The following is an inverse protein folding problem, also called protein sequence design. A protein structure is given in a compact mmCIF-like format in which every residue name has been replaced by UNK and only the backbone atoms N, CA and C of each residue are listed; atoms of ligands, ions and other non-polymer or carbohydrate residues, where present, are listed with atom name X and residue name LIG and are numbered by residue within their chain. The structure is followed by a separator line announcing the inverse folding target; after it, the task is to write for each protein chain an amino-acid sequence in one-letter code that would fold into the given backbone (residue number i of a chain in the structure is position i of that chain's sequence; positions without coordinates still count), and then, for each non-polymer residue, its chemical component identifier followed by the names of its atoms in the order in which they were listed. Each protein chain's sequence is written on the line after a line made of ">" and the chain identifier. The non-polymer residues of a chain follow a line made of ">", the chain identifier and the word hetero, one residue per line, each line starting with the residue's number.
data_IF_508447904957
#
_entry.id   IF_508447904957
#
_cell.length_a   1.000
_cell.length_b   1.000
_cell.length_c   1.000
_cell.angle_alpha   90.00
_cell.angle_beta   90.00
_cell.angle_gamma   90.00
#
_symmetry.space_group_name_H-M   'P 1'
#
loop_
_entity.id
_entity.type
_entity.pdbx_description
1 polymer ?
#
# COMPACT_ATOMS: atom_id res chain seq x y z
N UNK A 1 13.02 -3.54 10.40
CA UNK A 1 12.44 -4.07 11.90
C UNK A 1 12.89 -4.61 13.04
N UNK A 2 13.01 -4.47 13.97
CA UNK A 2 13.68 -5.20 15.25
C UNK A 2 12.56 -5.52 16.22
N UNK A 3 12.35 -7.20 16.06
CA UNK A 3 11.40 -8.00 16.78
C UNK A 3 10.48 -8.71 15.43
N UNK A 4 9.50 -9.05 15.78
CA UNK A 4 8.92 -9.73 14.81
C UNK A 4 8.36 -8.88 13.84
N UNK A 5 8.38 -8.81 12.14
CA UNK A 5 8.25 -8.73 11.16
C UNK A 5 6.80 -7.78 10.94
N UNK A 6 5.46 -7.78 11.55
CA UNK A 6 4.36 -7.33 11.67
C UNK A 6 4.67 -5.81 11.12
N UNK A 7 5.46 -5.22 11.52
CA UNK A 7 5.52 -3.42 12.03
C UNK A 7 6.26 -3.16 9.98
N UNK A 8 6.81 -3.88 9.77
CA UNK A 8 7.51 -3.80 8.60
C UNK A 8 6.70 -3.30 7.26
N UNK A 9 5.45 -3.85 7.43
CA UNK A 9 4.11 -4.05 6.50
C UNK A 9 3.13 -2.86 6.82
N UNK A 10 2.48 -3.54 8.36
CA UNK A 10 1.80 -2.40 8.40
C UNK A 10 2.37 -1.85 9.72
N UNK A 11 1.83 -0.16 9.48
CA UNK A 11 2.28 1.23 9.67
C UNK A 11 0.79 1.11 11.13
N UNK A 12 1.46 0.79 12.28
CA UNK A 12 1.04 1.41 13.50
C UNK A 12 0.98 2.61 13.97
N UNK A 13 0.24 3.62 13.68
CA UNK A 13 0.01 4.88 14.65
C UNK A 13 1.24 5.42 13.75
N UNK A 14 2.11 6.08 14.73
CA UNK A 14 3.39 7.23 14.33
C UNK A 14 4.81 6.08 14.78
N UNK A 15 4.34 5.06 14.21
CA UNK A 15 6.15 3.67 14.30
C UNK A 15 6.35 3.02 13.37
N UNK A 16 7.47 3.84 12.84
CA UNK A 16 8.34 3.84 11.18
C UNK A 16 9.32 2.20 11.40
N UNK A 17 9.12 1.50 10.08
CA UNK A 17 10.38 0.63 9.70
C UNK A 17 11.21 1.88 8.98
N UNK A 18 12.59 0.87 9.44
CA UNK A 18 13.87 2.20 8.55
C UNK A 18 13.38 1.27 7.10
N UNK A 19 13.24 2.39 6.41
CA UNK A 19 13.70 2.26 4.96
C UNK A 19 15.42 2.41 4.44
N UNK A 20 15.54 1.36 3.27
CA UNK A 20 16.66 1.75 2.95
C UNK A 20 17.22 1.19 1.55
N UNK A 21 17.52 2.30 0.54
CA UNK A 21 17.73 2.33 -0.55
C UNK A 21 19.03 1.24 -0.89
N UNK A 22 18.84 0.20 -1.16
CA UNK A 22 19.94 -1.05 -1.41
C UNK A 22 21.15 -0.10 -2.28
N UNK A 23 20.74 0.62 -3.34
CA UNK A 23 22.00 1.12 -4.02
C UNK A 23 22.29 2.45 -2.92
N UNK A 24 21.98 2.79 -2.56
CA UNK A 24 22.37 3.80 -1.52
C UNK A 24 22.39 3.60 -0.11
N UNK A 25 22.85 2.66 0.37
CA UNK A 25 22.40 2.25 1.95
C UNK A 25 22.49 2.94 2.95
N UNK A 26 23.63 3.97 2.78
CA UNK A 26 23.62 5.21 3.81
C UNK A 26 23.10 6.24 3.70
N UNK A 27 21.73 6.90 2.63
CA UNK A 27 21.15 7.59 2.54
C UNK A 27 20.13 7.68 3.46
N UNK A 28 19.74 8.03 4.31
CA UNK A 28 18.41 8.98 5.25
C UNK A 28 17.56 9.95 4.39
N UNK A 29 16.32 9.72 5.06
CA UNK A 29 15.01 11.01 4.23
C UNK A 29 15.79 12.19 5.05
N UNK A 30 16.27 11.67 6.97
CA UNK A 30 16.38 13.14 7.41
C UNK A 30 17.94 12.78 7.87
N UNK A 31 18.52 14.00 8.07
CA UNK A 31 20.01 14.04 8.73
C UNK A 31 19.82 14.73 10.29
N UNK A 32 19.24 15.65 10.45
CA UNK A 32 18.61 16.03 11.70
C UNK A 32 17.94 14.92 13.08
N UNK A 33 18.71 15.45 13.84
CA UNK A 33 18.54 14.30 15.56
C UNK A 33 17.11 14.00 15.33
N UNK A 34 15.88 15.36 15.39
CA UNK A 34 14.70 15.38 16.04
C UNK A 34 13.92 14.86 14.94
N UNK A 35 14.54 15.00 13.44
CA UNK A 35 13.66 13.61 12.97
C UNK A 35 13.89 12.28 12.76
N UNK A 36 15.22 11.88 12.83
CA UNK A 36 15.53 10.71 13.48
C UNK A 36 14.69 9.88 13.97
N UNK A 37 15.00 10.99 15.37
CA UNK A 37 14.09 10.27 16.53
C UNK A 37 12.61 9.83 16.08
N UNK A 38 11.95 10.82 15.65
CA UNK A 38 10.65 10.79 15.08
C UNK A 38 10.00 9.52 14.43
N UNK A 39 11.01 8.94 13.60
CA UNK A 39 10.87 8.00 12.59
C UNK A 39 11.73 7.08 12.59
N UNK A 40 11.96 6.80 13.56
CA UNK A 40 12.62 5.24 13.99
C UNK A 40 11.47 4.88 15.11
N UNK A 41 11.93 3.30 15.04
CA UNK A 41 11.35 2.49 15.47
C UNK A 41 10.82 2.37 17.12
N UNK A 42 9.36 2.81 17.38
CA UNK A 42 9.71 3.36 19.02
C UNK A 42 8.98 1.63 19.42
N UNK A 43 8.12 1.13 19.52
CA UNK A 43 7.49 -0.55 19.60
C UNK A 43 8.26 -1.57 18.90
N UNK A 44 8.21 -2.53 20.08
CA UNK A 44 8.72 -3.93 19.65
C UNK A 44 7.67 -4.75 19.70
N UNK A 45 7.11 -5.37 18.08
CA UNK A 45 6.35 -6.61 18.92
C UNK A 45 7.07 -8.23 19.11
N UNK A 46 7.04 -8.98 19.61
CA UNK A 46 7.09 -9.62 20.81
C UNK A 46 6.57 -11.14 21.10
N UNK A 47 6.92 -11.98 21.47
CA UNK A 47 6.50 -13.75 22.01
C UNK A 47 6.71 -12.97 23.70
N UNK A 48 5.99 -13.14 24.21
CA UNK A 48 6.43 -13.09 25.89
C UNK A 48 6.15 -14.63 26.16
N UNK A 49 7.03 -15.12 26.14
CA UNK A 49 7.30 -16.86 26.63
C UNK A 49 7.30 -17.41 28.21
N UNK A 50 6.63 -16.11 29.27
CA UNK A 50 6.71 -16.77 30.19
C UNK A 50 4.76 -16.73 30.09
N UNK A 51 3.94 -15.72 29.28
CA UNK A 51 2.72 -15.44 29.44
C UNK A 51 2.12 -16.61 28.58
N UNK A 52 2.98 -16.54 27.64
CA UNK A 52 2.79 -17.48 26.11
C UNK A 52 1.38 -16.56 25.17
N UNK A 53 1.98 -15.20 25.07
CA UNK A 53 1.54 -14.29 24.50
C UNK A 53 2.00 -13.18 23.30
N UNK A 54 1.51 -13.15 22.14
CA UNK A 54 1.64 -11.88 21.19
C UNK A 54 1.72 -10.52 22.48
N UNK A 55 2.73 -9.97 22.48
CA UNK A 55 2.86 -8.43 22.80
C UNK A 55 3.72 -7.64 22.26
N UNK A 56 2.78 -6.11 22.35
CA UNK A 56 3.17 -4.98 21.99
C UNK A 56 4.22 -3.81 22.99
N UNK A 57 5.80 -4.18 23.13
CA UNK A 57 5.93 -3.60 23.71
C UNK A 57 6.31 -1.81 23.57
N UNK A 58 7.04 -1.29 24.88
CA UNK A 58 7.92 0.02 23.82
C UNK A 58 9.10 -0.16 24.03
N UNK A 59 10.29 0.03 22.89
CA UNK A 59 11.72 -0.65 22.62
C UNK A 59 12.79 -0.17 23.80
N UNK A 60 12.31 0.61 24.77
CA UNK A 60 12.71 1.16 25.43
C UNK A 60 12.71 0.28 27.27
N UNK A 61 11.70 -0.22 26.79
CA UNK A 61 11.35 -1.55 27.97
C UNK A 61 11.72 -2.68 27.82
N UNK A 62 12.34 -3.05 26.48
CA UNK A 62 12.47 -4.53 25.88
C UNK A 62 14.15 -4.69 25.59
N UNK A 63 14.59 -3.76 25.04
CA UNK A 63 16.10 -3.12 24.93
C UNK A 63 17.26 -3.19 26.40
N UNK A 64 18.02 -4.06 26.22
CA UNK A 64 18.76 -4.17 27.46
C UNK A 64 20.13 -4.24 27.16
N UNK A 65 21.14 -3.92 27.69
CA UNK A 65 22.31 -3.76 27.20
C UNK A 65 23.16 -5.74 27.10
N UNK A 66 22.41 -6.85 27.71
CA UNK A 66 23.19 -7.26 27.68
C UNK A 66 22.66 -8.39 25.75
N UNK A 67 21.88 -7.68 25.06
CA UNK A 67 21.32 -7.81 23.92
C UNK A 67 22.70 -7.67 22.58
N UNK A 68 23.37 -8.89 22.67
CA UNK A 68 24.56 -8.95 21.59
C UNK A 68 24.27 -8.06 20.59
N UNK A 69 23.27 -8.12 19.83
CA UNK A 69 23.37 -7.61 18.64
C UNK A 69 22.92 -6.07 18.39
N UNK A 70 22.89 -5.58 19.96
CA UNK A 70 22.14 -4.09 20.04
C UNK A 70 23.14 -3.22 19.35
N UNK A 71 24.21 -3.24 19.41
CA UNK A 71 25.36 -2.35 18.73
C UNK A 71 25.34 -1.98 17.17
N UNK A 72 24.37 -3.11 16.75
CA UNK A 72 24.32 -3.11 15.00
C UNK A 72 22.91 -2.15 15.05
N UNK A 73 22.36 -2.41 15.98
CA UNK A 73 20.78 -2.37 15.52
C UNK A 73 20.54 -0.61 16.05
N UNK A 74 21.19 -0.64 16.92
CA UNK A 74 20.89 0.78 18.14
C UNK A 74 22.37 1.78 18.11
N UNK A 75 21.49 3.55 18.07
CA UNK A 75 22.77 4.38 19.00
C UNK A 75 22.29 4.85 19.63
N UNK A 76 23.03 5.93 20.42
CA UNK A 76 23.03 6.30 21.62
C UNK A 76 22.19 7.80 20.87
N UNK A 77 21.30 8.77 20.93
CA UNK A 77 20.82 10.14 21.02
C UNK A 77 21.90 10.84 22.41
N UNK A 78 22.88 11.72 22.30
CA UNK A 78 23.34 12.80 22.83
C UNK A 78 22.81 13.96 22.56
N UNK A 79 21.60 14.31 22.96
CA UNK A 79 21.15 15.38 22.83
C UNK A 79 21.19 16.24 21.45
N UNK A 80 21.08 15.72 20.13
CA UNK A 80 21.55 16.53 18.59
C UNK A 80 22.32 15.68 18.11
N UNK A 81 23.03 14.49 18.57
CA UNK A 81 24.01 14.05 17.56
C UNK A 81 24.03 12.02 18.42
N UNK A 82 23.71 11.55 17.25
CA UNK A 82 23.83 9.73 17.54
C UNK A 82 25.61 9.54 17.51
N UNK A 83 25.85 8.89 18.50
CA UNK A 83 26.80 8.19 18.72
C UNK A 83 26.64 6.64 18.77
N UNK A 84 27.76 5.94 18.35
CA UNK A 84 28.01 4.22 18.18
C UNK A 84 27.63 4.00 19.65
N UNK A 85 27.35 2.51 19.76
CA UNK A 85 27.76 2.08 20.72
C UNK A 85 28.96 0.96 20.77
N UNK A 86 30.13 1.45 21.59
CA UNK A 86 31.41 1.16 21.30
C UNK A 86 31.89 0.09 22.51
N UNK A 87 30.64 -0.36 23.64
CA UNK A 87 30.99 -1.14 24.67
C UNK A 87 30.06 -2.05 24.67
N UNK A 88 30.07 -3.28 24.50
CA UNK A 88 28.79 -4.34 25.27
C UNK A 88 28.00 -3.83 26.34
N UNK A 89 28.64 -3.12 27.69
CA UNK A 89 28.05 -2.31 28.59
C UNK A 89 27.66 -1.29 28.29
N UNK A 90 26.01 -0.62 28.76
CA UNK A 90 25.60 -0.03 28.80
C UNK A 90 25.67 0.36 30.09
N UNK A 91 26.42 1.55 30.74
CA UNK A 91 26.63 1.91 32.09
C UNK A 91 26.00 2.63 32.74
N UNK A 92 24.86 3.13 31.87
CA UNK A 92 24.17 4.46 32.25
C UNK A 92 22.86 4.13 31.78
N UNK A 93 21.61 3.92 32.37
CA UNK A 93 20.21 3.52 32.33
C UNK A 93 19.48 4.97 32.03
N UNK A 94 20.08 6.34 31.93
CA UNK A 94 19.25 7.04 31.64
C UNK A 94 19.79 7.39 29.98
N UNK A 95 20.98 6.56 29.31
CA UNK A 95 20.87 6.66 27.36
C UNK A 95 19.77 6.63 26.98
N UNK A 96 19.11 7.56 26.42
CA UNK A 96 18.24 7.19 25.39
C UNK A 96 18.88 6.43 23.97
N UNK A 97 18.52 5.09 23.87
CA UNK A 97 18.46 4.37 22.99
C UNK A 97 17.59 4.52 21.41
N UNK A 98 18.22 4.72 20.58
CA UNK A 98 17.54 4.90 19.66
C UNK A 98 17.71 3.74 17.94
N UNK A 99 16.53 2.57 17.48
CA UNK A 99 16.84 2.16 16.35
C UNK A 99 17.19 2.94 15.26
N UNK A 100 18.29 2.78 15.11
CA UNK A 100 18.76 3.27 13.42
C UNK A 100 19.53 2.34 12.69
N UNK A 101 20.46 1.24 12.82
CA UNK A 101 20.36 0.58 12.34
C UNK A 101 21.70 0.45 11.27
N UNK A 102 22.18 1.69 12.03
CA UNK A 102 23.56 2.36 11.05
C UNK A 102 24.44 1.01 11.25
N UNK A 103 24.81 0.67 12.35
CA UNK A 103 26.07 -0.07 12.45
C UNK A 103 25.78 -1.48 11.80
N UNK A 104 25.17 -1.79 11.75
CA UNK A 104 24.24 -3.06 10.67
C UNK A 104 24.80 -2.92 9.32
N UNK A 105 24.69 -1.21 8.63
CA UNK A 105 24.86 -1.03 7.42
C UNK A 105 26.50 -0.63 7.33
N UNK A 106 27.06 -0.27 8.14
CA UNK A 106 28.13 0.00 8.08
C UNK A 106 29.18 -1.13 8.07
N UNK A 107 28.89 -1.92 9.62
CA UNK A 107 29.84 -3.26 9.88
C UNK A 107 29.61 -4.27 8.85
N UNK A 108 28.49 -4.55 8.52
CA UNK A 108 28.50 -5.97 8.18
C UNK A 108 28.29 -5.88 6.37
N UNK A 109 28.19 -6.88 5.60
CA UNK A 109 27.92 -7.27 4.36
C UNK A 109 25.94 -7.37 4.21
N UNK A 110 25.51 -6.30 4.85
CA UNK A 110 23.99 -6.75 4.62
C UNK A 110 23.70 -5.90 3.35
N UNK A 111 23.83 -4.67 2.76
CA UNK A 111 23.55 -4.42 2.07
C UNK A 111 23.61 -4.67 0.84
N UNK A 112 25.43 -5.81 0.69
CA UNK A 112 25.54 -6.16 -0.61
C UNK A 112 24.93 -7.50 -0.72
N UNK A 113 24.68 -8.47 0.37
CA UNK A 113 24.45 -10.05 0.37
C UNK A 113 22.49 -9.53 -0.48
N UNK A 114 22.08 -8.85 0.53
CA UNK A 114 20.75 -8.47 0.17
C UNK A 114 20.53 -8.06 -1.20
N UNK A 115 21.09 -7.16 -2.07
CA UNK A 115 21.56 -7.00 -3.67
C UNK A 115 21.96 -8.13 -4.17
N UNK A 116 22.85 -8.69 -4.00
CA UNK A 116 23.38 -10.13 -4.69
C UNK A 116 22.33 -10.70 -4.61
N UNK A 117 21.28 -11.57 -3.58
CA UNK A 117 20.04 -12.18 -3.37
C UNK A 117 18.93 -11.84 -4.43
N UNK A 118 18.68 -10.79 -4.24
CA UNK A 118 17.78 -9.95 -4.97
C UNK A 118 17.56 -10.35 -6.57
N UNK A 119 18.83 -9.56 -6.98
CA UNK A 119 19.39 -9.92 -8.35
C UNK A 119 19.33 -11.48 -9.04
N UNK A 120 19.87 -12.77 -7.80
CA UNK A 120 20.10 -14.12 -8.23
C UNK A 120 18.48 -14.36 -8.64
N UNK A 121 17.50 -14.17 -7.36
CA UNK A 121 16.31 -14.57 -7.48
C UNK A 121 15.49 -13.36 -8.81
N UNK A 122 15.64 -12.46 -8.53
CA UNK A 122 15.19 -12.08 -10.22
C UNK A 122 15.78 -12.42 -11.81
N UNK A 123 16.69 -12.71 -11.58
CA UNK A 123 17.30 -13.59 -12.80
C UNK A 123 16.87 -15.02 -13.02
N UNK A 124 15.82 -15.46 -11.66
CA UNK A 124 15.65 -17.10 -12.06
C UNK A 124 14.29 -17.08 -11.96
N UNK A 125 13.42 -15.85 -11.79
CA UNK A 125 12.09 -15.53 -11.65
C UNK A 125 11.93 -14.85 -13.04
N UNK A 126 13.27 -14.45 -13.48
CA UNK A 126 12.66 -12.99 -14.90
C UNK A 126 11.61 -11.92 -14.55
N UNK A 127 11.67 -11.81 -12.83
CA UNK A 127 10.74 -11.02 -13.16
C UNK A 127 11.31 -10.30 -11.45
N UNK A 128 11.07 -9.10 -11.53
CA UNK A 128 11.30 -8.08 -10.34
C UNK A 128 10.97 -9.23 -8.99
N UNK A 129 11.35 -9.16 -7.60
CA UNK A 129 10.53 -9.89 -6.63
C UNK A 129 10.41 -9.19 -5.47
N UNK A 130 9.76 -9.73 -4.49
CA UNK A 130 9.35 -9.14 -3.14
C UNK A 130 9.82 -10.17 -2.14
N UNK A 131 10.81 -10.02 -0.81
CA UNK A 131 10.67 -11.13 -0.17
C UNK A 131 11.10 -10.51 1.06
N UNK A 132 10.26 -11.43 1.66
CA UNK A 132 10.49 -11.42 3.23
C UNK A 132 11.74 -12.34 3.76
N UNK A 133 11.67 -11.85 4.68
CA UNK A 133 13.34 -12.36 5.81
C UNK A 133 13.43 -11.48 6.80
N UNK A 134 14.43 -13.03 7.95
CA UNK A 134 14.71 -12.32 9.10
C UNK A 134 16.19 -12.36 8.54
N UNK A 135 17.23 -11.61 9.89
CA UNK A 135 18.43 -11.48 9.82
C UNK A 135 19.09 -11.84 11.29
N UNK A 136 19.84 -12.49 11.51
CA UNK A 136 20.16 -12.32 12.67
C UNK A 136 22.10 -11.65 12.48
N UNK A 137 22.55 -11.13 13.67
CA UNK A 137 23.99 -10.77 13.17
C UNK A 137 24.80 -10.95 15.09
N UNK A 138 25.87 -11.57 15.45
CA UNK A 138 26.50 -11.72 16.26
C UNK A 138 27.82 -12.04 15.88
N UNK A 139 28.48 -11.69 17.06
CA UNK A 139 30.29 -11.58 17.04
C UNK A 139 31.20 -12.99 16.45
N UNK A 140 31.76 -13.35 15.97
CA UNK A 140 32.19 -14.37 15.97
C UNK A 140 33.20 -14.51 17.10
N UNK A 141 34.08 -15.60 17.33
CA UNK A 141 35.06 -15.60 18.67
C UNK A 141 36.81 -14.31 18.70
N UNK A 142 36.62 -13.83 17.17
CA UNK A 142 37.44 -12.71 16.97
C UNK A 142 37.00 -11.60 16.95
N UNK A 143 35.44 -11.36 17.25
CA UNK A 143 34.72 -9.94 17.42
C UNK A 143 34.44 -9.34 16.08
N UNK A 144 34.39 -9.92 14.90
CA UNK A 144 33.64 -9.87 13.24
C UNK A 144 32.30 -9.84 13.10
N UNK A 145 31.60 -9.36 12.70
CA UNK A 145 30.71 -9.29 12.78
C UNK A 145 29.86 -11.11 11.62
N UNK A 146 28.89 -11.84 12.50
CA UNK A 146 28.76 -12.71 11.65
C UNK A 146 27.50 -12.46 11.33
N UNK A 147 27.04 -12.29 9.73
CA UNK A 147 25.48 -11.99 9.21
C UNK A 147 24.75 -13.37 8.40
N UNK A 148 23.77 -13.77 9.52
CA UNK A 148 22.83 -15.08 8.31
C UNK A 148 21.62 -13.83 8.24
N UNK A 149 21.29 -14.38 7.25
CA UNK A 149 20.01 -14.02 6.39
C UNK A 149 19.47 -15.21 5.78
N UNK A 150 17.99 -15.11 6.18
CA UNK A 150 16.45 -16.34 6.19
C UNK A 150 15.90 -15.74 5.43
N UNK A 151 15.37 -16.32 3.89
CA UNK A 151 14.77 -15.96 3.35
C UNK A 151 13.03 -16.51 3.97
N UNK A 152 11.94 -16.32 4.69
CA UNK A 152 11.14 -16.28 4.84
C UNK A 152 9.71 -16.75 3.49
N UNK A 153 10.06 -15.69 2.71
CA UNK A 153 9.20 -16.21 1.52
C UNK A 153 9.65 -15.10 0.28
N UNK A 154 9.83 -15.26 -0.69
CA UNK A 154 9.65 -15.15 -2.07
C UNK A 154 8.48 -15.08 -2.99
N UNK A 155 8.40 -14.49 -3.79
CA UNK A 155 7.26 -13.57 -4.65
C UNK A 155 7.35 -13.12 -5.97
N UNK A 156 7.65 -13.36 -7.06
CA UNK A 156 7.94 -12.64 -8.56
C UNK A 156 6.62 -11.78 -8.19
N UNK A 157 6.81 -10.56 -8.43
CA UNK A 157 5.95 -9.47 -9.14
C UNK A 157 5.66 -9.39 -9.99
N UNK A 158 4.07 -9.84 -9.97
CA UNK A 158 3.44 -9.95 -11.47
C UNK A 158 3.61 -8.34 -12.34
N UNK A 159 4.12 -8.16 -13.46
CA UNK A 159 4.39 -7.20 -14.30
C UNK A 159 2.83 -7.08 -14.90
N UNK A 160 2.39 -6.43 -14.50
CA UNK A 160 1.02 -5.79 -15.10
C UNK A 160 1.37 -5.60 -17.04
N UNK A 161 0.82 -6.66 -17.67
CA UNK A 161 1.30 -6.50 -18.97
C UNK A 161 1.03 -4.96 -19.53
N UNK A 162 2.25 -4.31 -19.99
CA UNK A 162 2.32 -3.02 -20.92
C UNK A 162 1.77 -3.44 -21.84
N UNK A 163 0.92 -3.25 -22.23
CA UNK A 163 0.38 -3.31 -23.68
C UNK A 163 0.46 -2.12 -24.01
N UNK A 164 1.54 -1.99 -25.30
CA UNK A 164 2.06 -0.94 -26.00
C UNK A 164 2.08 0.64 -25.30
N UNK A 165 3.20 1.06 -25.48
CA UNK A 165 3.25 2.22 -25.10
C UNK A 165 2.39 3.71 -25.05
N UNK A 166 1.90 3.40 -23.52
CA UNK A 166 0.61 4.73 -23.47
C UNK A 166 1.05 5.62 -23.33
N UNK A 167 0.94 6.98 -24.48
CA UNK A 167 0.96 7.75 -25.01
C UNK A 167 -0.05 8.56 -24.27
N UNK A 168 0.37 9.25 -22.85
CA UNK A 168 -0.27 10.16 -22.42
C UNK A 168 -0.83 11.37 -23.77
N UNK A 169 -2.31 11.88 -23.29
CA UNK A 169 -2.46 13.02 -24.17
C UNK A 169 -1.62 14.56 -24.23
N UNK A 170 -1.27 14.81 -25.25
CA UNK A 170 -0.61 16.20 -24.69
C UNK A 170 -1.42 17.18 -23.82
N UNK A 171 -2.92 17.43 -24.31
CA UNK A 171 -3.74 18.22 -23.23
C UNK A 171 -5.08 17.53 -23.90
N UNK A 172 -5.82 16.67 -22.45
CA UNK A 172 -6.79 16.16 -22.66
C UNK A 172 -8.05 17.43 -22.38
N UNK A 173 -9.23 17.47 -23.08
CA UNK A 173 -10.44 18.21 -23.25
C UNK A 173 -10.48 18.40 -21.09
N UNK A 174 -10.69 19.01 -20.68
CA UNK A 174 -10.90 19.09 -19.47
C UNK A 174 -12.11 18.52 -19.05
N UNK A 175 -13.24 18.30 -19.73
CA UNK A 175 -14.61 17.93 -19.51
C UNK A 175 -14.93 16.56 -19.62
N UNK A 176 -13.70 16.59 -20.44
CA UNK A 176 -13.50 14.45 -20.73
C UNK A 176 -12.47 13.86 -19.61
N UNK A 177 -12.12 14.56 -18.50
CA UNK A 177 -11.28 14.18 -17.11
C UNK A 177 -12.13 13.88 -16.12
N UNK A 178 -12.55 12.24 -15.95
CA UNK A 178 -13.35 12.37 -15.02
C UNK A 178 -12.33 12.42 -13.56
N UNK A 179 -11.24 11.62 -13.37
CA UNK A 179 -10.45 11.76 -12.35
C UNK A 179 -8.86 11.86 -13.32
N UNK A 180 -7.94 12.17 -12.02
CA UNK A 180 -6.15 12.10 -12.62
C UNK A 180 -5.60 12.02 -10.99
N UNK A 181 -5.01 11.29 -10.81
CA UNK A 181 -3.45 11.10 -9.99
C UNK A 181 -2.27 10.99 -10.03
N UNK A 182 -1.66 11.70 -9.10
CA UNK A 182 -0.62 11.79 -9.37
C UNK A 182 0.56 10.84 -8.25
N UNK A 183 -0.43 10.12 -7.83
CA UNK A 183 0.01 8.97 -6.43
C UNK A 183 0.37 7.75 -6.62
N UNK A 184 1.51 7.02 -6.01
CA UNK A 184 2.01 5.44 -6.84
C UNK A 184 1.07 4.96 -8.25
N UNK A 185 1.83 5.65 -9.19
CA UNK A 185 1.12 5.20 -10.00
C UNK A 185 2.00 3.99 -11.16
N UNK A 186 0.89 2.92 -11.39
CA UNK A 186 1.36 1.19 -11.88
C UNK A 186 2.05 1.95 -13.37
N UNK A 187 2.77 1.30 -14.34
CA UNK A 187 2.36 1.35 -15.93
C UNK A 187 1.44 0.29 -16.37
N UNK A 188 -0.10 1.32 -17.01
CA UNK A 188 -0.90 0.51 -17.46
C UNK A 188 -1.89 1.06 -18.67
N UNK A 189 -2.55 0.46 -18.92
CA UNK A 189 -3.65 0.72 -19.71
C UNK A 189 -4.75 -0.06 -19.90
N UNK A 190 -6.38 0.72 -19.48
CA UNK A 190 -7.69 0.31 -19.60
C UNK A 190 -8.04 0.75 -20.78
N UNK A 191 -8.45 0.06 -21.76
CA UNK A 191 -8.68 0.59 -23.02
C UNK A 191 -10.23 0.78 -22.59
N UNK A 192 -11.42 0.14 -22.39
CA UNK A 192 -12.58 0.15 -22.02
C UNK A 192 -13.09 -0.09 -20.79
N UNK A 193 -13.71 0.47 -19.33
CA UNK A 193 -14.79 0.37 -18.57
C UNK A 193 -15.83 1.08 -18.84
N UNK A 194 -16.61 -0.05 -18.26
CA UNK A 194 -18.43 0.20 -18.65
C UNK A 194 -19.29 0.84 -17.66
N UNK A 195 -18.66 0.30 -16.37
CA UNK A 195 -19.23 0.49 -15.08
C UNK A 195 -18.03 0.73 -14.14
N UNK A 196 -18.67 1.64 -12.92
CA UNK A 196 -17.67 1.87 -11.83
C UNK A 196 -18.64 1.40 -10.79
N UNK A 197 -18.39 0.44 -9.76
CA UNK A 197 -18.64 0.07 -8.59
C UNK A 197 -18.10 1.21 -7.53
N UNK A 198 -18.85 2.04 -7.31
CA UNK A 198 -18.25 3.17 -6.20
C UNK A 198 -19.30 3.49 -4.64
N UNK A 199 -18.14 3.30 -3.80
CA UNK A 199 -18.47 3.41 -2.16
C UNK A 199 -18.41 4.60 -2.31
N UNK A 200 -19.58 5.79 -1.92
CA UNK A 200 -19.41 6.94 -1.54
C UNK A 200 -18.47 6.94 -0.09
N UNK A 201 -17.58 8.08 0.22
CA UNK A 201 -17.01 7.72 1.29
C UNK A 201 -17.35 8.61 2.49
N UNK A 202 -18.71 8.97 2.33
CA UNK A 202 -19.54 9.69 3.25
C UNK A 202 -20.86 8.95 3.80
N UNK A 203 -21.17 8.57 3.08
CA UNK A 203 -22.24 7.23 3.48
C UNK A 203 -21.47 5.59 3.95
N UNK A 204 -20.29 5.58 3.78
CA UNK A 204 -19.15 3.94 4.19
C UNK A 204 -18.81 4.67 5.65
N UNK A 205 -18.62 5.96 5.76
CA UNK A 205 -18.55 6.23 7.72
C UNK A 205 -19.08 6.67 8.18
N UNK A 206 -20.71 6.50 7.84
CA UNK A 206 -21.93 6.43 8.36
C UNK A 206 -22.61 5.20 9.06
N UNK A 207 -21.97 4.28 8.32
CA UNK A 207 -22.00 2.64 8.44
C UNK A 207 -21.56 2.54 10.51
N UNK A 208 -22.10 2.06 11.21
CA UNK A 208 -21.59 2.39 12.83
C UNK A 208 -21.00 1.39 12.93
N UNK A 209 -21.50 -0.41 12.58
CA UNK A 209 -21.09 -1.08 12.50
C UNK A 209 -20.55 -1.71 12.19
N UNK A 210 -19.14 -2.91 12.72
CA UNK A 210 -18.35 -3.91 11.61
C UNK A 210 -19.32 -4.82 11.33
N UNK A 211 -20.31 -4.86 11.27
CA UNK A 211 -21.47 -6.09 10.73
C UNK A 211 -22.22 -5.28 9.54
N UNK A 212 -22.17 -3.92 9.61
CA UNK A 212 -22.88 -3.38 8.53
C UNK A 212 -21.92 -2.79 7.02
N UNK A 213 -20.52 -2.78 8.08
CA UNK A 213 -19.01 -2.99 7.16
C UNK A 213 -19.34 -4.56 6.42
N UNK A 214 -19.00 -5.54 6.50
CA UNK A 214 -18.99 -6.75 6.30
C UNK A 214 -20.53 -7.07 5.29
N UNK A 215 -21.54 -6.28 5.77
CA UNK A 215 -22.43 -6.98 4.93
C UNK A 215 -22.64 -6.01 3.22
N UNK A 216 -22.20 -4.86 3.63
CA UNK A 216 -21.52 -4.07 2.36
C UNK A 216 -20.50 -4.69 1.19
N UNK A 217 -19.29 -5.05 2.48
CA UNK A 217 -18.42 -6.31 1.57
C UNK A 217 -19.08 -7.87 0.73
N UNK A 218 -19.67 -8.17 1.33
CA UNK A 218 -20.49 -9.41 0.92
C UNK A 218 -21.69 -8.77 -0.21
N UNK A 219 -22.10 -7.82 -0.87
CA UNK A 219 -23.11 -6.76 -1.36
C UNK A 219 -22.04 -6.61 -2.55
N UNK A 220 -20.61 -6.50 -2.53
CA UNK A 220 -19.82 -6.04 -3.28
C UNK A 220 -19.65 -7.41 -3.97
N UNK A 221 -18.93 -8.28 -3.56
CA UNK A 221 -18.65 -9.61 -3.86
C UNK A 221 -19.74 -10.09 -4.79
N UNK A 222 -21.18 -10.16 -3.95
CA UNK A 222 -22.35 -10.57 -4.62
C UNK A 222 -22.49 -10.09 -6.39
N UNK A 223 -21.91 -8.48 -6.18
CA UNK A 223 -22.06 -7.65 -7.80
C UNK A 223 -20.89 -7.93 -8.44
N UNK A 224 -19.56 -8.09 -7.76
CA UNK A 224 -18.84 -8.55 -8.84
C UNK A 224 -18.94 -9.87 -9.16
N UNK A 225 -19.52 -10.70 -8.71
CA UNK A 225 -20.62 -12.00 -9.30
C UNK A 225 -21.05 -11.51 -10.25
N UNK A 226 -22.22 -10.98 -10.35
CA UNK A 226 -22.84 -10.76 -10.90
C UNK A 226 -22.59 -9.73 -12.69
N UNK A 227 -21.51 -9.18 -12.44
CA UNK A 227 -20.58 -7.93 -13.31
C UNK A 227 -19.51 -8.99 -14.09
N UNK A 228 -19.56 -10.29 -14.05
CA UNK A 228 -18.16 -11.30 -14.20
C UNK A 228 -17.62 -11.26 -15.82
N UNK A 229 -19.19 -10.47 -17.03
CA UNK A 229 -19.04 -10.14 -17.78
C UNK A 229 -18.77 -8.89 -18.65
N UNK A 230 -18.46 -8.12 -17.57
CA UNK A 230 -18.90 -6.45 -17.95
C UNK A 230 -17.22 -6.09 -17.94
N UNK A 231 -17.02 -4.73 -18.25
CA UNK A 231 -15.50 -3.97 -17.79
C UNK A 231 -15.67 -3.48 -16.73
N UNK A 232 -15.42 -3.27 -15.76
CA UNK A 232 -15.79 -2.68 -14.46
C UNK A 232 -14.50 -2.38 -13.60
N UNK A 233 -14.23 -1.24 -12.40
CA UNK A 233 -13.59 -1.26 -11.67
C UNK A 233 -13.90 -0.74 -10.30
N UNK A 234 -13.89 -0.80 -8.87
CA UNK A 234 -13.77 -0.14 -7.56
C UNK A 234 -13.06 1.28 -7.28
N UNK A 235 -13.92 2.07 -6.77
CA UNK A 235 -13.73 3.47 -6.31
C UNK A 235 -14.14 3.61 -4.92
N UNK A 236 -13.28 3.88 -3.98
CA UNK A 236 -14.12 4.12 -2.27
C UNK A 236 -13.16 4.18 -1.75
N UNK A 237 -13.61 4.53 -0.56
CA UNK A 237 -12.69 5.48 0.41
C UNK A 237 -11.83 4.26 1.15
N UNK A 238 -10.62 4.49 1.13
CA UNK A 238 -9.23 4.32 2.30
C UNK A 238 -9.12 2.68 1.53
N UNK A 239 -8.36 2.09 2.58
CA UNK A 239 -7.38 0.72 2.33
C UNK A 239 -8.93 0.20 2.62
N UNK A 240 -8.98 -0.62 1.28
CA UNK A 240 -9.15 -1.93 0.65
C UNK A 240 -8.84 -2.96 1.31
N UNK A 241 -9.44 -4.25 1.81
CA UNK A 241 -9.02 -5.48 2.48
C UNK A 241 -8.21 -5.48 3.32
N UNK A 242 -8.67 -3.96 4.59
CA UNK A 242 -8.15 -3.80 5.57
C UNK A 242 -9.14 -4.98 6.58
N UNK A 243 -8.17 -5.81 8.05
CA UNK A 243 -8.86 -6.64 8.68
C UNK A 243 -9.65 -5.24 9.54
N UNK A 244 -9.49 -4.16 9.83
CA UNK A 244 -9.87 -3.21 10.35
C UNK A 244 -10.77 -1.94 9.12
N UNK A 245 -11.98 -2.06 9.46
CA UNK A 245 -12.87 -1.72 8.44
C UNK A 245 -13.10 0.08 9.19
N UNK A 246 -12.31 0.37 9.98
CA UNK A 246 -12.44 2.07 10.14
C UNK A 246 -11.26 2.48 9.45
N UNK A 247 -10.60 2.00 8.18
CA UNK A 247 -9.78 1.93 7.46
C UNK A 247 -9.86 2.08 6.36
N UNK A 248 -11.10 1.64 6.03
CA UNK A 248 -11.61 1.27 4.55
C UNK A 248 -12.20 -0.36 4.13
N UNK A 249 -13.06 -0.24 2.95
CA UNK A 249 -13.78 -1.75 3.06
C UNK A 249 -13.47 -2.51 3.04
N UNK A 250 -13.86 -3.87 4.46
CA UNK A 250 -13.24 -4.83 4.53
C UNK A 250 -13.24 -5.87 3.56
N UNK A 251 -13.13 -5.95 2.41
CA UNK A 251 -12.75 -7.27 1.78
C UNK A 251 -11.89 -8.05 1.38
N UNK A 252 -12.45 -9.08 0.94
CA UNK A 252 -11.08 -10.00 0.87
C UNK A 252 -10.98 -9.73 -1.25
N UNK A 253 -10.06 -10.44 -1.86
CA UNK A 253 -9.66 -10.09 -3.03
C UNK A 253 -10.67 -11.05 -3.81
N UNK A 254 -11.30 -12.05 -3.64
CA UNK A 254 -12.55 -13.28 -3.85
C UNK A 254 -13.61 -12.05 -4.62
N UNK A 255 -13.67 -10.76 -3.78
CA UNK A 255 -14.91 -9.70 -3.56
C UNK A 255 -14.64 -9.22 -4.79
N UNK A 256 -13.50 -8.86 -5.37
CA UNK A 256 -13.23 -7.93 -6.60
C UNK A 256 -12.77 -8.22 -7.85
N UNK A 257 -12.46 -9.77 -8.20
CA UNK A 257 -11.33 -10.50 -8.58
C UNK A 257 -11.66 -10.22 -10.17
N UNK A 258 -13.02 -10.08 -10.51
CA UNK A 258 -13.28 -9.56 -11.89
C UNK A 258 -13.21 -8.25 -12.16
N UNK A 259 -12.92 -7.18 -11.44
CA UNK A 259 -12.81 -5.72 -11.46
C UNK A 259 -11.43 -5.34 -12.00
N UNK A 260 -11.12 -4.65 -13.20
CA UNK A 260 -10.13 -3.77 -13.98
C UNK A 260 -9.02 -3.67 -13.25
N UNK A 261 -9.54 -2.69 -11.98
CA UNK A 261 -8.61 -1.45 -11.57
C UNK A 261 -9.72 -1.14 -9.93
N UNK A 262 -9.09 -1.01 -9.24
CA UNK A 262 -9.27 -0.83 -7.38
C UNK A 262 -8.61 0.82 -7.05
N UNK A 263 -9.69 1.85 -7.26
CA UNK A 263 -9.09 3.42 -6.84
C UNK A 263 -9.71 3.70 -5.14
N UNK A 264 -7.98 3.96 -4.59
CA UNK A 264 -8.67 3.86 -3.35
C UNK A 264 -8.53 5.68 -2.73
N UNK A 265 -9.75 5.79 -2.35
CA UNK A 265 -10.05 7.52 -1.99
C UNK A 265 -9.23 8.13 -0.92
N UNK A 266 -8.67 8.85 -0.62
CA UNK A 266 -8.48 9.05 0.36
C UNK A 266 -7.61 10.76 0.44
N UNK A 267 -8.56 11.11 2.26
CA UNK A 267 -8.23 12.35 2.15
C UNK A 267 -8.83 13.31 3.56
N UNK A 268 -8.47 14.42 4.07
CA UNK A 268 -8.68 14.51 5.64
C UNK A 268 -10.69 15.18 5.42
N UNK A 269 -11.14 15.24 4.18
CA UNK A 269 -12.74 15.86 4.32
C UNK A 269 -13.46 14.62 4.11
N UNK A 270 -12.53 13.35 4.16
CA UNK A 270 -13.65 11.95 3.93
C UNK A 270 -13.28 11.00 5.19
N UNK A 271 -13.10 11.96 6.38
CA UNK A 271 -12.58 11.46 7.87
C UNK A 271 -11.91 11.13 8.20
N UNK A 272 -11.13 10.22 9.02
CA UNK A 272 -9.76 9.77 9.27
C UNK A 272 -8.90 9.96 8.12
N UNK A 273 -7.68 10.23 7.36
CA UNK A 273 -7.01 10.24 6.20
C UNK A 273 -6.49 8.74 6.39
N UNK A 274 -7.34 7.60 5.54
CA UNK A 274 -6.82 6.39 5.45
C UNK A 274 -5.27 6.24 4.85
N UNK A 275 -4.65 5.38 4.87
CA UNK A 275 -3.33 5.55 3.98
C UNK A 275 -4.03 4.48 2.74
N UNK A 276 -3.64 4.67 1.59
CA UNK A 276 -3.57 3.61 0.83
C UNK A 276 -3.19 2.01 1.05
N UNK A 277 -3.32 0.89 0.71
CA UNK A 277 -3.25 -0.35 0.79
C UNK A 277 -1.84 -0.56 0.20
N UNK A 278 -1.18 0.67 -0.23
CA UNK A 278 0.17 0.44 -0.53
C UNK A 278 1.02 -0.79 0.44
N UNK A 279 2.02 -1.62 -0.14
CA UNK A 279 3.06 -2.62 0.61
C UNK A 279 2.24 -3.34 1.63
N UNK A 280 0.96 -3.24 1.34
CA UNK A 280 0.13 -4.75 2.05
C UNK A 280 0.13 -6.26 1.22
N UNK A 281 -0.70 -7.45 1.82
CA UNK A 281 -0.52 -8.60 1.01
C UNK A 281 -2.14 -8.65 -0.03
N UNK A 282 -2.59 -7.76 0.56
CA UNK A 282 -3.69 -7.31 -0.38
C UNK A 282 -3.35 -6.79 -1.71
N UNK A 283 -2.46 -5.83 -1.37
CA UNK A 283 -2.27 -5.02 -2.57
C UNK A 283 -1.04 -5.69 -3.78
N UNK A 284 -0.86 -6.80 -3.01
CA UNK A 284 0.20 -7.89 -4.14
C UNK A 284 -0.81 -8.82 -5.03
N UNK A 285 -2.15 -8.98 -4.06
CA UNK A 285 -2.86 -10.12 -4.70
C UNK A 285 -3.48 -9.30 -5.78
N UNK A 286 -4.04 -7.82 -5.49
CA UNK A 286 -4.23 -7.47 -6.87
C UNK A 286 -3.53 -7.09 -7.91
N UNK A 287 -2.31 -7.01 -7.93
CA UNK A 287 -1.20 -6.99 -8.90
C UNK A 287 -0.85 -8.70 -9.33
N UNK A 288 -1.41 -9.22 -8.44
CA UNK A 288 -1.06 -10.73 -9.46
C UNK A 288 -2.37 -11.22 -10.03
N UNK A 289 -3.76 -11.07 -9.83
CA UNK A 289 -4.83 -10.40 -10.70
C UNK A 289 -4.89 -9.56 -11.81
N UNK A 290 -3.81 -9.11 -11.68
CA UNK A 290 -3.88 -7.60 -13.20
C UNK A 290 -4.85 -6.70 -12.46
N UNK A 291 -5.24 -6.77 -11.36
CA UNK A 291 -6.10 -5.55 -11.22
C UNK A 291 -5.25 -4.47 -10.75
N UNK A 292 -5.57 -3.12 -11.34
CA UNK A 292 -4.60 -2.19 -10.83
C UNK A 292 -4.95 -1.15 -9.74
N UNK A 293 -4.35 -1.12 -8.69
CA UNK A 293 -4.04 0.13 -8.04
C UNK A 293 -4.09 0.73 -8.04
N UNK A 294 -4.86 1.98 -7.62
CA UNK A 294 -4.59 3.37 -7.52
C UNK A 294 -4.85 3.84 -6.38
N UNK A 295 -4.77 5.14 -6.30
CA UNK A 295 -5.08 6.17 -5.16
C UNK A 295 -5.32 7.76 -5.35
N UNK A 296 -6.09 7.78 -4.58
CA UNK A 296 -6.63 9.74 -5.20
C UNK A 296 -6.80 10.70 -3.67
N UNK A 297 -5.88 11.03 -3.77
CA UNK A 297 -5.71 12.34 -2.53
C UNK A 297 -6.78 13.55 -3.03
N UNK A 298 -7.92 13.22 -2.85
CA UNK A 298 -9.13 14.34 -2.96
C UNK A 298 -8.25 15.90 -2.38
N UNK A 299 -7.36 16.18 -1.32
CA UNK A 299 -7.65 17.34 -1.09
C UNK A 299 -6.33 18.15 -2.11
N UNK A 300 -5.56 17.01 -2.49
CA UNK A 300 -4.19 17.34 -3.22
C UNK A 300 -4.80 17.93 -4.32
N UNK A 301 -4.20 19.25 -4.28
CA UNK A 301 -5.01 20.60 -5.84
C UNK A 301 -4.36 19.70 -7.27
N UNK A 302 -3.06 18.83 -7.33
CA UNK A 302 -3.02 19.07 -8.85
C UNK A 302 -4.05 16.98 -9.45
N UNK A 303 -4.53 16.65 -8.28
CA UNK A 303 -5.70 15.70 -7.98
C UNK A 303 -7.13 16.04 -9.24
N UNK A 304 -7.73 15.70 -9.66
CA UNK A 304 -8.81 15.58 -10.46
C UNK A 304 -9.47 14.47 -9.75
N UNK A 305 -11.41 15.04 -9.60
CA UNK A 305 -12.12 13.53 -9.31
C UNK A 305 -13.61 14.49 -9.28
N UNK A 306 -13.90 14.48 -10.60
CA UNK A 306 -15.43 14.94 -11.19
C UNK A 306 -16.64 13.87 -9.96
N UNK A 307 -17.30 14.58 -9.07
CA UNK A 307 -17.93 14.16 -8.30
C UNK A 307 -19.06 14.36 -8.94
N UNK A 308 -19.36 14.94 -9.75
CA UNK A 308 -20.84 15.06 -10.90
C UNK A 308 -20.72 13.24 -11.44
N UNK A 309 -19.81 13.40 -11.97
CA UNK A 309 -19.62 11.68 -12.55
C UNK A 309 -20.02 10.70 -11.29
N UNK A 310 -19.51 10.77 -9.92
CA UNK A 310 -19.82 9.86 -9.05
C UNK A 310 -20.90 9.61 -8.23
N UNK A 311 -21.55 11.21 -8.06
CA UNK A 311 -22.26 11.28 -7.56
C UNK A 311 -23.43 11.43 -8.26
N UNK A 312 -23.87 11.88 -9.09
CA UNK A 312 -24.88 12.43 -9.81
C UNK A 312 -25.73 11.48 -11.19
N UNK A 313 -25.10 10.53 -11.94
CA UNK A 313 -25.44 9.87 -12.73
C UNK A 313 -26.09 9.03 -11.93
N UNK A 314 -27.28 8.49 -12.97
CA UNK A 314 -27.90 7.58 -12.06
C UNK A 314 -27.19 6.02 -11.67
N UNK A 315 -27.61 5.68 -10.32
CA UNK A 315 -27.13 4.24 -9.91
C UNK A 315 -28.19 3.49 -10.48
N UNK A 316 -27.33 2.10 -10.57
CA UNK A 316 -28.01 1.09 -11.56
C UNK A 316 -27.59 -0.58 -10.77
N UNK A 317 -27.34 0.14 -9.45
CA UNK A 317 -27.25 -0.71 -8.31
C UNK A 317 -28.62 -2.21 -8.61
N UNK A 318 -29.63 -1.61 -8.08
CA UNK A 318 -30.57 -2.49 -8.15
C UNK A 318 -31.18 -3.33 -9.56
N UNK A 319 -30.77 -2.74 -10.54
CA UNK A 319 -30.73 -3.60 -11.74
C UNK A 319 -30.27 -5.39 -11.67
N UNK A 320 -28.96 -5.41 -10.64
CA UNK A 320 -27.95 -6.40 -10.38
C UNK A 320 -28.42 -7.41 -9.21
N UNK A 321 -28.15 -6.74 -8.41
CA UNK A 321 -28.38 -7.12 -6.91
C UNK A 321 -29.06 -6.64 -6.04
N UNK A 322 -30.17 -7.27 -5.13
CA UNK A 322 -30.69 -6.80 -4.42
C UNK A 322 -29.87 -6.14 -3.29
N UNK A 323 -30.27 -5.22 -3.03
CA UNK A 323 -29.60 -4.08 -1.86
C UNK A 323 -30.41 -4.53 -0.04
N UNK A 324 -30.05 -4.71 0.69
CA UNK A 324 -30.76 -3.96 1.92
C UNK A 324 -31.10 -2.69 1.85
N UNK A 325 -31.83 -2.17 2.45
CA UNK A 325 -31.89 -1.06 2.31
C UNK A 325 -31.48 -0.47 3.38
N UNK A 326 -30.94 -0.60 4.58
CA UNK A 326 -29.44 0.06 5.75
C UNK A 326 -28.31 0.31 4.26
N UNK A 327 -28.22 -0.21 3.69
CA UNK A 327 -26.88 0.07 2.48
C UNK A 327 -27.21 0.50 1.36
N UNK A 328 -28.27 0.68 0.88
CA UNK A 328 -29.00 1.47 -0.09
C UNK A 328 -28.42 2.90 -0.96
N UNK A 329 -27.70 3.52 -0.15
CA UNK A 329 -26.86 4.95 -0.46
C UNK A 329 -25.17 4.39 0.01
N UNK A 330 -24.86 3.37 0.32
CA UNK A 330 -23.64 3.22 1.01
C UNK A 330 -22.39 2.17 -0.62
N UNK A 331 -23.12 1.91 -1.88
CA UNK A 331 -22.95 1.32 -2.80
C UNK A 331 -23.99 1.77 -3.91
N UNK A 332 -22.73 2.42 -4.96
CA UNK A 332 -23.66 2.82 -6.39
C UNK A 332 -22.73 1.52 -7.54
N UNK A 333 -23.78 1.61 -8.66
CA UNK A 333 -23.34 1.16 -9.95
C UNK A 333 -23.31 2.27 -10.82
N UNK A 334 -22.37 3.04 -11.41
CA UNK A 334 -22.68 4.25 -12.64
C UNK A 334 -21.94 3.36 -13.78
N UNK A 335 -23.04 3.42 -14.85
CA UNK A 335 -23.03 2.87 -15.90
C UNK A 335 -22.31 4.29 -16.72
N UNK A 336 -20.85 4.18 -16.71
CA UNK A 336 -20.61 5.35 -18.09
C UNK A 336 -21.34 5.93 -18.95
N UNK A 337 -21.91 5.12 -19.89
CA UNK A 337 -23.33 5.73 -20.97
C UNK A 337 -24.08 6.98 -19.88
N UNK A 338 -24.76 6.07 -18.84
CA UNK A 338 -25.79 7.50 -18.49
C UNK A 338 -25.25 8.56 -17.93
N UNK A 339 -23.73 8.85 -17.94
CA UNK A 339 -23.18 10.30 -17.55
C UNK A 339 -23.16 10.42 -19.09
N UNK A 340 -22.14 9.77 -20.46
CA UNK A 340 -21.87 10.77 -21.30
C UNK A 340 -22.67 9.71 -22.29
N UNK A 341 -23.91 9.55 -23.03
CA UNK A 341 -23.88 8.21 -24.16
C UNK A 341 -23.02 8.25 -25.39
N UNK A 342 -22.91 6.99 -25.49
CA UNK A 342 -22.24 6.61 -26.41
C UNK A 342 -20.57 6.46 -26.13
N UNK A 343 -20.29 6.50 -24.70
CA UNK A 343 -19.03 6.54 -24.45
C UNK A 343 -18.67 5.70 -23.37
N UNK A 344 -17.32 4.98 -22.80
CA UNK A 344 -16.64 4.34 -22.49
C UNK A 344 -15.99 5.62 -21.63
N UNK A 345 -15.22 5.01 -20.23
CA UNK A 345 -14.25 5.38 -19.17
C UNK A 345 -13.21 4.27 -19.88
N UNK A 346 -11.70 5.56 -20.16
CA UNK A 346 -10.44 4.53 -20.55
C UNK A 346 -9.46 5.33 -19.84
N UNK A 347 -8.65 4.09 -18.84
CA UNK A 347 -7.65 4.56 -18.07
C UNK A 347 -6.35 4.43 -18.36
N UNK A 348 -5.61 5.39 -18.35
CA UNK A 348 -4.01 5.56 -18.98
C UNK A 348 -2.81 6.02 -17.57
N UNK A 349 -2.48 4.69 -17.38
CA UNK A 349 -1.29 5.57 -15.99
C UNK A 349 0.38 5.13 -17.24
N UNK A 350 1.17 6.24 -16.31
CA UNK A 350 2.42 6.44 -17.16
C UNK A 350 3.14 6.31 -15.21
N UNK A 351 4.19 5.52 -15.52
CA UNK A 351 4.64 5.38 -13.80
C UNK A 351 6.05 5.91 -14.66
N UNK A 352 6.50 6.28 -15.52
CA UNK A 352 7.56 7.47 -15.85
C UNK A 352 7.28 8.49 -15.91
N UNK A 353 6.16 9.06 -15.88
CA UNK A 353 5.69 10.31 -15.90
C UNK A 353 4.81 10.62 -14.53
N UNK A 354 4.54 8.99 -13.55
CA UNK A 354 3.73 9.80 -12.26
C UNK A 354 2.59 9.93 -12.16
N UNK A 355 1.56 9.46 -13.57
CA UNK A 355 0.48 10.32 -13.58
C UNK A 355 -0.76 8.82 -14.08
N UNK A 356 -1.74 8.68 -13.51
CA UNK A 356 -2.59 8.09 -14.06
C UNK A 356 -4.13 8.93 -14.54
N UNK A 357 -4.71 8.61 -15.50
CA UNK A 357 -5.74 9.48 -15.83
C UNK A 357 -7.07 8.68 -16.45
N UNK A 358 -8.27 8.75 -15.89
CA UNK A 358 -9.36 8.22 -16.21
C UNK A 358 -10.17 9.22 -17.45
N UNK A 359 -10.37 8.57 -18.79
CA UNK A 359 -10.97 10.02 -19.65
C UNK A 359 -12.13 9.06 -20.36
N UNK A 360 -13.36 9.76 -20.28
CA UNK A 360 -14.25 9.44 -21.34
C UNK A 360 -13.78 9.48 -23.20
N UNK A 361 -14.59 8.56 -23.42
CA UNK A 361 -14.09 8.18 -24.54
C UNK A 361 -14.98 8.14 -25.34
N UNK A 362 -15.87 8.47 -26.44
CA UNK A 362 -17.01 7.79 -27.64
C UNK A 362 -16.73 6.58 -27.84
N UNK A 363 -17.45 5.61 -28.23
CA UNK A 363 -17.82 4.46 -28.71
C UNK A 363 -16.99 4.69 -29.97
N UNK A 364 -16.26 4.20 -31.03
CA UNK A 364 -16.09 3.86 -32.60
C UNK A 364 -17.44 3.66 -33.04
N UNK A 365 -18.22 3.89 -33.69
CA UNK A 365 -18.92 2.94 -34.26
C UNK A 365 -18.40 1.75 -35.17
N UNK A 366 -19.19 0.53 -34.28
CA UNK A 366 -18.76 -0.99 -35.07
C UNK A 366 -18.36 -0.77 -36.80
N UNK A 367 -17.08 -0.50 -37.37
CA UNK A 367 -17.08 -0.75 -38.41
C UNK A 367 -17.53 -1.58 -38.88
N UNK A 368 -18.79 -1.81 -39.74
CA UNK A 368 -19.63 -2.77 -40.47
C UNK A 368 -18.25 -3.65 -41.58
N UNK A 369 -18.03 -4.79 -41.10
CA UNK A 369 -17.03 -5.27 -41.99
C UNK A 369 -17.45 -5.31 -43.35
N UNK A 370 -17.12 -4.51 -44.26
CA UNK A 370 -17.00 -4.83 -45.64
C UNK A 370 -16.63 -6.26 -46.24
#
# INVERSE_FOLDING_TARGET
>A
VWGLGTRAVDRVGNDFPRLIALSHPHLRPSTDAKSIRRYSQQYVDLIDLKENSFKTMPVVDVINANYEPLRYLAQVDEDGFFSSLRTRYISDENKKLVITFEELLRRTPFAERMREMLRLLEKNYEAPVDLEFTFSVHDDPQGKPELCITILQCRPQSQLQATAATILPYEPDSEDVIFETRFVVPEGYLERVDYVVFVPPEEYYKLKSVNQRTDLARLIGRLNAALEKEKYICVGPGRWGSSNSDLGVPIDYGDIYHARALIELAGEKIGLPPEPSLGTHFFQDLLEAQIYPLAIHLDHPENIFRREFFYETPDRLSEWVNEPPELATSLRLIRVHDYRPDSHLEIIMSDEKGVAIGLLRPNLPENRAL
#
